data_IF_112700731932
#
_entry.id   IF_112700731932
#
_cell.length_a   1.000
_cell.length_b   1.000
_cell.length_c   1.000
_cell.angle_alpha   90.00
_cell.angle_beta   90.00
_cell.angle_gamma   90.00
#
_symmetry.space_group_name_H-M   'P 1'
#
loop_
_entity.id
_entity.type
_entity.pdbx_description
1 polymer ?
#
# COMPACT_ATOMS: atom_id res chain seq x y z
N UNK A 1 -7.58 21.60 29.89
CA UNK A 1 -9.04 21.68 28.64
C UNK A 1 -8.49 20.27 28.23
N UNK A 2 -9.71 19.50 28.02
CA UNK A 2 -10.05 18.38 27.14
C UNK A 2 -10.24 18.64 25.42
N UNK A 3 -10.42 17.61 24.70
CA UNK A 3 -10.60 17.62 23.23
C UNK A 3 -11.91 18.10 22.98
N UNK A 4 -12.89 17.73 23.74
CA UNK A 4 -14.15 18.14 23.54
C UNK A 4 -14.28 19.53 24.01
N UNK A 5 -13.75 19.98 25.39
CA UNK A 5 -13.82 21.53 25.31
C UNK A 5 -13.03 22.30 24.45
N UNK A 6 -11.90 22.29 23.87
CA UNK A 6 -11.11 23.08 22.69
C UNK A 6 -11.99 23.25 21.91
N UNK A 7 -12.35 21.19 21.22
CA UNK A 7 -13.63 21.49 19.42
C UNK A 7 -14.39 22.67 19.99
N UNK A 8 -15.09 22.32 21.18
CA UNK A 8 -16.36 23.12 21.70
C UNK A 8 -16.00 24.83 21.25
N UNK A 9 -14.81 24.88 21.80
CA UNK A 9 -14.39 26.52 21.84
C UNK A 9 -13.86 26.81 20.44
N UNK A 10 -13.05 26.12 19.91
CA UNK A 10 -12.84 26.39 18.27
C UNK A 10 -13.64 26.70 17.40
N UNK A 11 -15.06 25.74 17.38
CA UNK A 11 -16.17 25.71 16.16
C UNK A 11 -17.59 25.08 16.94
N UNK A 12 -17.82 25.70 18.22
CA UNK A 12 -18.84 25.82 19.06
C UNK A 12 -20.35 24.41 18.20
N UNK A 13 -21.42 24.45 18.02
CA UNK A 13 -21.98 23.35 17.39
C UNK A 13 -21.77 22.90 16.30
N UNK A 14 -20.71 23.35 15.17
CA UNK A 14 -20.03 22.63 14.01
C UNK A 14 -19.14 21.83 14.60
N UNK A 15 -18.53 21.61 15.39
CA UNK A 15 -17.74 20.80 16.10
C UNK A 15 -18.29 19.14 15.76
N UNK A 16 -17.35 18.17 14.94
CA UNK A 16 -18.25 16.95 14.46
C UNK A 16 -17.73 15.93 15.77
N UNK A 17 -18.47 15.58 16.24
CA UNK A 17 -17.66 14.39 17.06
C UNK A 17 -17.61 13.01 16.02
N UNK A 18 -16.52 12.21 16.03
CA UNK A 18 -16.35 11.04 15.16
C UNK A 18 -16.69 9.86 16.05
N UNK A 19 -16.84 8.74 15.21
CA UNK A 19 -17.47 7.23 15.80
C UNK A 19 -15.99 7.24 17.08
N UNK A 20 -14.79 7.27 17.01
CA UNK A 20 -13.73 6.87 17.88
C UNK A 20 -13.47 8.03 19.19
N UNK A 21 -14.52 8.93 19.64
CA UNK A 21 -14.57 9.77 20.61
C UNK A 21 -13.79 10.88 20.04
N UNK A 22 -13.20 11.30 19.31
CA UNK A 22 -12.16 12.21 18.64
C UNK A 22 -13.45 13.50 17.65
N UNK A 23 -12.69 14.73 17.66
CA UNK A 23 -13.85 15.84 17.06
C UNK A 23 -13.13 15.95 15.99
N UNK A 24 -13.85 16.27 15.01
CA UNK A 24 -13.10 17.33 14.13
C UNK A 24 -13.98 18.82 13.95
N UNK A 25 -12.71 19.37 13.65
CA UNK A 25 -13.28 21.09 13.69
C UNK A 25 -12.31 21.58 13.15
N UNK A 26 -12.74 22.95 12.81
CA UNK A 26 -11.63 23.98 11.61
C UNK A 26 -10.54 23.92 12.16
N UNK A 27 -9.41 24.22 11.23
CA UNK A 27 -7.85 24.17 11.36
C UNK A 27 -7.98 26.24 12.40
N UNK A 28 -7.29 25.85 13.05
CA UNK A 28 -7.43 27.42 13.52
C UNK A 28 -6.48 28.76 12.97
N UNK A 29 -5.36 27.81 12.19
CA UNK A 29 -3.85 28.37 11.56
C UNK A 29 -4.80 29.58 10.64
N UNK A 30 -4.14 30.51 10.37
CA UNK A 30 -4.29 31.79 9.25
C UNK A 30 -3.54 31.33 8.14
N UNK A 31 -2.46 30.61 8.26
CA UNK A 31 -1.79 30.06 7.10
C UNK A 31 -2.59 28.87 6.44
N UNK A 32 -3.71 28.43 7.00
CA UNK A 32 -4.00 27.02 6.20
C UNK A 32 -5.67 27.70 5.08
N UNK A 33 -5.15 26.32 4.01
CA UNK A 33 -5.66 27.06 3.04
C UNK A 33 -5.48 28.13 2.19
N UNK A 34 -3.58 28.11 1.98
CA UNK A 34 -3.23 29.17 1.57
C UNK A 34 -3.39 30.71 1.79
N UNK A 35 -3.64 30.62 3.24
CA UNK A 35 -3.96 32.10 3.74
C UNK A 35 -5.67 32.10 3.81
N UNK A 36 -6.60 31.21 3.34
CA UNK A 36 -7.92 31.24 3.17
C UNK A 36 -8.70 31.21 4.15
N UNK A 37 -7.84 30.00 5.10
CA UNK A 37 -8.87 29.45 6.40
C UNK A 37 -9.51 28.52 6.06
N UNK A 38 -10.16 27.62 7.04
CA UNK A 38 -10.08 26.70 6.77
C UNK A 38 -12.02 26.53 6.92
N UNK A 39 -12.39 26.16 5.69
CA UNK A 39 -14.34 26.75 5.55
C UNK A 39 -14.35 25.34 5.94
N UNK A 40 -13.62 24.26 5.71
CA UNK A 40 -14.63 22.75 5.96
C UNK A 40 -13.61 21.82 7.02
N UNK A 41 -14.33 21.53 8.07
CA UNK A 41 -13.44 21.02 9.12
C UNK A 41 -12.52 20.49 8.62
N UNK A 42 -11.06 20.33 9.12
CA UNK A 42 -10.25 19.40 8.46
C UNK A 42 -8.90 19.01 9.98
N UNK A 43 -9.42 19.63 11.25
CA UNK A 43 -8.63 19.47 12.00
C UNK A 43 -9.31 18.17 12.94
N UNK A 44 -8.47 17.06 12.81
CA UNK A 44 -8.96 16.30 14.18
C UNK A 44 -8.30 16.72 15.53
N UNK A 45 -8.96 16.44 16.98
CA UNK A 45 -8.50 16.76 18.12
C UNK A 45 -9.08 15.31 18.86
N UNK A 46 -8.05 15.02 19.44
CA UNK A 46 -8.39 13.18 20.56
C UNK A 46 -8.03 13.71 22.12
N UNK A 47 -7.74 13.11 23.10
CA UNK A 47 -7.37 13.14 24.10
C UNK A 47 -6.61 11.54 23.85
N UNK A 48 -5.46 12.27 24.20
CA UNK A 48 -4.84 11.27 24.33
C UNK A 48 -4.38 10.58 25.84
N UNK A 49 -3.32 9.59 26.28
CA UNK A 49 -3.09 9.41 27.46
C UNK A 49 -2.36 10.47 28.60
N UNK A 50 -1.39 11.31 27.31
CA UNK A 50 -1.17 12.35 28.52
C UNK A 50 -1.20 13.63 27.97
N UNK A 51 -1.25 13.82 26.73
CA UNK A 51 -1.35 14.88 25.87
C UNK A 51 -2.65 15.01 24.87
N UNK A 52 -2.86 16.41 24.46
CA UNK A 52 -4.08 16.55 23.61
C UNK A 52 -3.12 16.08 22.08
N UNK A 53 -3.93 15.42 21.33
CA UNK A 53 -3.94 15.22 19.99
C UNK A 53 -4.52 15.61 18.69
N UNK A 54 -3.58 16.37 17.96
CA UNK A 54 -4.12 17.09 17.36
C UNK A 54 -3.58 16.39 15.54
N UNK A 55 -4.60 16.64 14.74
CA UNK A 55 -3.91 16.01 13.23
C UNK A 55 -5.20 16.77 12.21
N UNK A 56 -4.07 18.04 11.26
CA UNK A 56 -4.47 18.63 10.40
C UNK A 56 -4.52 17.56 8.91
N UNK A 57 -5.77 17.35 8.54
CA UNK A 57 -5.40 16.35 7.36
C UNK A 57 -5.07 17.05 6.05
N UNK A 58 -5.17 18.66 6.12
CA UNK A 58 -4.85 19.77 4.82
C UNK A 58 -3.07 19.79 4.80
N UNK A 59 -2.55 19.13 6.14
CA UNK A 59 -0.82 19.12 6.03
C UNK A 59 -0.50 20.40 6.82
N UNK A 60 -1.32 20.77 7.83
CA UNK A 60 -0.90 21.61 8.62
C UNK A 60 0.16 20.57 9.93
N UNK A 61 1.06 22.03 10.15
CA UNK A 61 1.98 21.27 11.22
C UNK A 61 1.30 21.28 12.12
N UNK A 62 1.64 19.87 13.31
CA UNK A 62 1.19 19.40 14.43
C UNK A 62 1.52 20.82 15.27
N UNK A 63 2.61 20.96 15.45
CA UNK A 63 3.28 21.81 16.64
C UNK A 63 2.77 23.80 16.59
N UNK A 64 2.56 23.94 15.12
CA UNK A 64 1.97 25.07 14.84
C UNK A 64 0.38 25.66 15.26
N UNK A 65 -0.51 24.06 15.45
CA UNK A 65 -1.46 24.19 15.69
C UNK A 65 -1.66 24.25 17.34
N UNK A 66 -0.73 23.44 18.34
CA UNK A 66 -0.83 23.62 19.42
C UNK A 66 -0.22 24.94 19.77
N UNK A 67 0.61 25.64 19.43
CA UNK A 67 0.79 26.97 19.43
C UNK A 67 0.29 27.88 19.40
N UNK A 68 -0.89 27.63 18.30
CA UNK A 68 -2.17 28.96 18.09
C UNK A 68 -3.21 28.29 19.56
N UNK A 69 -3.14 27.09 19.49
CA UNK A 69 -4.33 26.52 20.94
C UNK A 69 -3.78 27.64 22.41
N UNK A 70 -2.67 27.36 22.50
CA UNK A 70 -1.64 27.85 23.84
C UNK A 70 -2.13 29.58 23.73
N UNK A 71 -1.52 30.00 22.59
CA UNK A 71 -1.73 31.33 22.32
C UNK A 71 -3.46 32.42 22.61
N UNK A 72 -4.35 30.90 22.84
CA UNK A 72 -5.37 31.25 22.88
C UNK A 72 -6.28 30.51 24.14
N UNK A 73 -5.22 30.36 24.96
CA UNK A 73 -5.48 29.92 26.10
C UNK A 73 -6.40 28.90 26.04
N UNK A 74 -6.50 27.91 25.12
CA UNK A 74 -6.89 26.72 25.18
C UNK A 74 -5.94 25.29 25.56
N UNK A 75 -5.17 25.48 26.30
CA UNK A 75 -4.04 24.73 26.65
C UNK A 75 -3.33 25.29 27.66
N UNK A 76 -2.77 25.10 29.20
CA UNK A 76 -2.25 25.41 29.74
C UNK A 76 -0.77 25.01 29.54
N UNK A 77 0.01 26.36 30.00
CA UNK A 77 1.39 26.46 29.57
C UNK A 77 2.01 25.52 30.45
N UNK A 78 1.72 25.02 31.43
CA UNK A 78 2.47 24.08 32.64
C UNK A 78 2.01 22.92 32.39
N UNK A 79 2.28 22.59 31.69
CA UNK A 79 2.72 21.18 31.53
C UNK A 79 4.04 20.15 30.99
N UNK A 80 4.90 21.14 31.24
CA UNK A 80 6.38 20.63 31.59
C UNK A 80 6.41 18.84 32.00
N UNK A 81 6.90 17.61 30.78
CA UNK A 81 6.89 16.39 30.94
C UNK A 81 7.26 16.47 32.56
N UNK A 82 6.75 15.99 33.70
CA UNK A 82 7.17 15.90 34.56
C UNK A 82 8.15 14.47 34.39
N UNK A 83 9.39 14.33 35.08
CA UNK A 83 9.99 13.29 35.24
C UNK A 83 9.12 12.06 36.14
N UNK A 84 7.83 11.26 35.47
CA UNK A 84 7.04 10.41 35.94
C UNK A 84 7.41 8.85 35.14
N UNK A 85 8.32 8.49 36.56
CA UNK A 85 8.94 7.04 35.71
C UNK A 85 7.67 5.95 35.77
N UNK A 86 6.28 6.09 35.53
CA UNK A 86 4.92 5.46 35.86
C UNK A 86 4.47 6.14 34.06
N UNK A 87 4.50 6.17 33.18
CA UNK A 87 3.85 6.75 32.01
C UNK A 87 4.39 6.32 30.88
N UNK A 88 5.40 5.10 31.04
CA UNK A 88 6.07 4.59 30.12
C UNK A 88 4.99 3.13 29.67
N UNK A 89 4.08 3.05 30.45
CA UNK A 89 3.77 1.57 30.36
C UNK A 89 2.21 1.46 29.74
N UNK A 90 1.24 2.43 29.48
CA UNK A 90 0.89 1.64 28.16
C UNK A 90 0.86 1.96 26.61
N UNK A 91 1.98 3.45 26.80
CA UNK A 91 2.71 3.23 24.84
C UNK A 91 3.44 1.50 24.84
N UNK A 92 4.53 1.55 25.85
CA UNK A 92 4.52 0.21 25.69
C UNK A 92 4.00 -1.29 25.46
N UNK A 93 2.68 -0.84 26.39
CA UNK A 93 1.72 -1.75 26.26
C UNK A 93 1.48 -1.99 24.58
N UNK A 94 1.09 -0.88 24.02
CA UNK A 94 0.63 -0.54 22.92
C UNK A 94 1.62 -1.26 21.83
N UNK A 95 3.02 -0.67 21.85
CA UNK A 95 3.57 -1.45 20.78
C UNK A 95 3.88 -2.60 20.89
N UNK A 96 4.27 -3.38 22.12
CA UNK A 96 4.00 -4.44 22.27
C UNK A 96 2.81 -5.29 21.72
N UNK A 97 1.85 -4.86 21.92
CA UNK A 97 0.35 -5.30 21.30
C UNK A 97 0.13 -5.30 19.80
N UNK A 98 0.68 -4.12 19.36
CA UNK A 98 0.87 -4.24 17.84
C UNK A 98 2.00 -4.95 17.12
N UNK A 99 3.20 -4.96 17.87
CA UNK A 99 4.32 -6.17 17.56
C UNK A 99 3.54 -7.71 17.57
N UNK A 100 2.63 -7.84 18.70
CA UNK A 100 2.50 -9.24 18.78
C UNK A 100 0.88 -9.42 17.39
N UNK A 101 0.20 -8.40 17.25
CA UNK A 101 -0.39 -8.68 16.30
C UNK A 101 0.19 -8.77 15.00
N UNK A 102 0.89 -7.93 14.59
CA UNK A 102 2.16 -7.87 13.67
C UNK A 102 2.89 -9.59 12.89
N UNK A 103 2.98 -10.30 14.40
CA UNK A 103 3.36 -11.35 14.88
C UNK A 103 2.67 -12.37 14.14
N UNK A 104 1.46 -12.19 14.77
CA UNK A 104 0.43 -13.17 14.60
C UNK A 104 0.16 -13.53 13.31
N UNK A 105 -0.54 -12.38 12.75
CA UNK A 105 -0.55 -12.13 11.30
C UNK A 105 0.47 -12.52 10.08
N UNK A 106 2.03 -12.15 10.53
CA UNK A 106 2.84 -12.86 9.89
C UNK A 106 2.66 -14.23 9.61
N UNK A 107 2.59 -14.95 10.90
CA UNK A 107 2.37 -16.28 11.22
C UNK A 107 1.42 -17.18 10.36
N UNK A 108 0.13 -16.19 10.64
CA UNK A 108 -0.87 -16.48 10.26
C UNK A 108 -0.84 -16.72 8.34
N UNK A 109 -0.11 -15.44 7.82
CA UNK A 109 0.15 -15.36 6.44
C UNK A 109 0.93 -17.13 5.90
N UNK A 110 2.48 -16.88 6.71
CA UNK A 110 3.22 -18.22 6.43
C UNK A 110 2.18 -19.27 6.30
N UNK A 111 1.26 -19.53 7.19
CA UNK A 111 0.70 -21.14 7.46
C UNK A 111 0.01 -20.98 6.49
N UNK A 112 -0.72 -20.17 5.62
CA UNK A 112 -1.24 -20.28 4.88
C UNK A 112 -0.21 -20.13 3.35
N UNK A 113 0.68 -19.84 3.33
CA UNK A 113 1.46 -20.08 2.15
C UNK A 113 2.20 -21.37 2.02
N UNK A 114 2.51 -22.06 3.52
CA UNK A 114 2.96 -22.99 3.53
C UNK A 114 2.17 -24.45 2.86
N UNK A 115 0.75 -24.20 3.61
CA UNK A 115 -0.36 -24.69 3.22
C UNK A 115 -0.87 -24.75 1.45
N UNK A 116 -0.74 -24.09 0.81
CA UNK A 116 -1.16 -24.24 -0.57
C UNK A 116 -0.43 -23.98 -1.44
N UNK A 117 -1.06 -25.30 -1.83
CA UNK A 117 -0.17 -25.86 -3.23
C UNK A 117 -0.12 -24.78 -4.98
N UNK A 118 1.26 -26.01 -5.59
CA UNK A 118 1.43 -25.54 -6.76
C UNK A 118 0.32 -25.13 -7.35
N UNK A 119 0.65 -23.77 -8.42
CA UNK A 119 -1.03 -23.14 -9.19
C UNK A 119 -1.85 -24.00 -10.16
N UNK A 120 -0.60 -24.70 -10.87
CA UNK A 120 -0.90 -25.71 -11.55
C UNK A 120 -1.76 -26.76 -11.55
N UNK A 121 -2.90 -27.14 -12.36
CA UNK A 121 -3.74 -27.74 -12.54
C UNK A 121 -5.23 -27.55 -11.46
N UNK A 122 -5.17 -26.39 -11.12
CA UNK A 122 -6.14 -25.50 -9.73
C UNK A 122 -6.67 -24.98 -10.83
N UNK A 123 -7.88 -24.75 -10.09
CA UNK A 123 -8.64 -23.44 -10.25
C UNK A 123 -7.93 -22.43 -10.66
N UNK A 124 -7.21 -22.01 -9.89
CA UNK A 124 -6.20 -20.64 -10.02
C UNK A 124 -5.69 -20.55 -11.23
N UNK A 125 -4.83 -21.70 -11.75
CA UNK A 125 -4.33 -21.57 -13.16
C UNK A 125 -5.21 -21.04 -14.34
N UNK A 126 -6.64 -22.20 -13.83
CA UNK A 126 -7.58 -22.05 -15.37
C UNK A 126 -8.34 -20.19 -14.67
N UNK A 127 -8.23 -19.65 -14.04
CA UNK A 127 -8.66 -18.40 -14.16
C UNK A 127 -7.65 -17.55 -14.79
N UNK A 128 -6.27 -17.56 -14.68
CA UNK A 128 -5.46 -16.50 -15.52
C UNK A 128 -5.75 -17.18 -16.68
N UNK A 129 -5.63 -18.25 -17.24
CA UNK A 129 -5.87 -19.18 -18.49
C UNK A 129 -7.23 -18.61 -19.41
N UNK A 130 -8.52 -18.35 -18.35
CA UNK A 130 -9.63 -17.58 -18.93
C UNK A 130 -9.44 -15.76 -19.20
N UNK A 131 -8.29 -15.36 -18.70
CA UNK A 131 -8.08 -14.04 -18.87
C UNK A 131 -6.72 -13.79 -20.16
N UNK A 132 -6.72 -14.96 -20.91
CA UNK A 132 -5.55 -14.74 -21.80
C UNK A 132 -4.24 -14.86 -21.08
N UNK A 133 -3.92 -15.06 -19.93
CA UNK A 133 -2.78 -15.25 -19.52
C UNK A 133 -2.42 -16.32 -19.40
N UNK A 134 -1.05 -16.94 -19.99
CA UNK A 134 -0.61 -18.11 -20.16
C UNK A 134 0.54 -18.02 -18.76
N UNK A 135 -0.19 -18.18 -17.68
CA UNK A 135 0.69 -18.87 -16.82
C UNK A 135 2.26 -20.06 -16.98
N UNK A 136 2.00 -20.81 -17.44
CA UNK A 136 2.57 -21.82 -17.90
C UNK A 136 4.52 -21.95 -17.86
N UNK A 137 4.66 -20.34 -18.75
CA UNK A 137 6.06 -19.81 -18.76
C UNK A 137 6.32 -19.42 -17.23
N UNK A 138 5.73 -19.00 -16.01
CA UNK A 138 5.70 -18.63 -14.81
C UNK A 138 5.99 -19.65 -13.91
N UNK A 139 5.57 -20.78 -14.12
CA UNK A 139 5.44 -21.72 -13.01
C UNK A 139 6.28 -22.10 -12.55
N UNK A 140 7.19 -22.15 -13.29
CA UNK A 140 8.69 -22.75 -12.62
C UNK A 140 9.30 -22.02 -11.26
N UNK A 141 9.05 -20.86 -11.37
CA UNK A 141 9.42 -19.76 -10.19
C UNK A 141 8.31 -19.42 -9.12
N UNK A 142 7.55 -20.52 -9.11
CA UNK A 142 6.89 -20.63 -7.13
C UNK A 142 6.21 -19.71 -7.22
N UNK A 143 6.18 -18.40 -7.51
CA UNK A 143 5.73 -17.20 -7.33
C UNK A 143 4.24 -17.11 -6.90
N UNK A 144 3.52 -18.20 -7.77
CA UNK A 144 1.76 -18.40 -7.60
C UNK A 144 2.08 -19.54 -7.22
N UNK A 145 0.60 -19.83 -5.88
CA UNK A 145 0.46 -20.73 -5.41
C UNK A 145 -1.45 -21.15 -5.23
N UNK A 146 -1.92 -21.84 -4.86
CA UNK A 146 -3.51 -22.21 -4.75
C UNK A 146 -4.00 -22.49 -3.53
N UNK A 147 -4.49 -22.48 -2.31
CA UNK A 147 -5.04 -22.44 -1.48
C UNK A 147 -6.82 -22.79 -1.34
N UNK A 148 -7.11 -24.07 -0.92
CA UNK A 148 -8.30 -24.76 -1.03
C UNK A 148 -9.47 -23.90 -0.35
N UNK A 149 -8.68 -23.77 0.75
CA UNK A 149 -9.59 -23.39 1.89
C UNK A 149 -8.99 -22.16 2.79
N UNK A 150 -8.65 -21.17 1.56
CA UNK A 150 -8.13 -19.58 2.54
C UNK A 150 -9.09 -18.95 3.16
N UNK A 151 -8.72 -19.02 4.63
CA UNK A 151 -9.46 -17.99 5.57
C UNK A 151 -10.09 -16.88 4.81
N UNK A 152 -11.01 -16.57 4.93
CA UNK A 152 -11.51 -15.29 4.21
C UNK A 152 -13.16 -14.19 4.90
N UNK A 153 -13.29 -13.54 4.58
CA UNK A 153 -14.66 -13.20 5.07
C UNK A 153 -15.58 -13.68 5.25
N UNK A 154 -16.55 -14.26 6.22
CA UNK A 154 -17.51 -15.42 6.54
C UNK A 154 -17.25 -16.96 5.88
N UNK A 155 -16.16 -17.36 6.12
CA UNK A 155 -15.57 -18.51 6.21
C UNK A 155 -14.19 -18.80 5.46
N UNK A 156 -14.00 -19.85 4.87
CA UNK A 156 -13.09 -20.91 3.81
C UNK A 156 -13.76 -20.89 2.58
N UNK A 157 -12.61 -20.33 1.36
CA UNK A 157 -12.72 -20.21 -0.02
C UNK A 157 -11.45 -20.80 -0.75
N UNK A 158 -11.21 -20.91 -1.73
CA UNK A 158 -10.37 -20.95 -2.71
C UNK A 158 -9.67 -19.83 -3.16
N UNK A 159 -8.77 -19.67 -2.75
CA UNK A 159 -7.81 -18.16 -3.26
C UNK A 159 -6.53 -18.55 -4.05
N UNK A 160 -6.09 -17.84 -4.61
CA UNK A 160 -5.20 -17.79 -5.56
C UNK A 160 -3.63 -16.95 -4.39
N UNK A 161 -2.94 -17.45 -4.15
CA UNK A 161 -1.61 -16.76 -2.99
C UNK A 161 -0.70 -16.24 -4.05
N UNK A 162 -0.31 -15.49 -3.49
CA UNK A 162 1.02 -14.80 -3.81
C UNK A 162 2.10 -14.22 -2.80
N UNK A 163 3.11 -14.18 -2.17
CA UNK A 163 4.05 -14.03 -1.35
C UNK A 163 4.12 -12.93 -1.50
N UNK A 164 4.15 -11.50 -0.31
CA UNK A 164 4.86 -10.63 -0.16
C UNK A 164 6.40 -10.86 -0.09
N UNK A 165 7.23 -10.26 -0.02
CA UNK A 165 9.12 -10.18 0.47
C UNK A 165 9.31 -8.87 0.30
N UNK A 166 10.16 -8.35 1.20
CA UNK A 166 10.66 -7.75 1.78
C UNK A 166 11.39 -7.25 0.09
N UNK A 167 11.67 -5.93 -0.73
CA UNK A 167 12.22 -5.85 -1.70
C UNK A 167 14.08 -5.29 -1.66
N UNK A 168 14.45 -5.91 -1.16
CA UNK A 168 15.82 -5.42 -0.02
C UNK A 168 16.45 -7.11 -0.43
N UNK A 169 15.69 -7.28 1.23
CA UNK A 169 16.28 -8.49 1.83
C UNK A 169 15.76 -10.37 1.24
N UNK A 170 14.71 -9.81 0.52
CA UNK A 170 13.61 -10.96 -0.02
C UNK A 170 13.14 -11.76 1.14
N UNK A 171 13.18 -11.19 2.80
CA UNK A 171 12.47 -11.91 3.37
C UNK A 171 10.82 -11.71 3.79
N UNK A 172 10.06 -12.80 3.59
CA UNK A 172 8.66 -12.65 3.68
C UNK A 172 8.52 -11.68 4.64
N UNK A 173 6.90 -11.23 4.60
CA UNK A 173 6.33 -10.17 4.84
C UNK A 173 4.77 -10.36 5.26
N UNK A 174 4.23 -11.34 4.20
CA UNK A 174 2.99 -11.54 4.23
C UNK A 174 2.34 -11.62 2.59
N UNK A 175 1.43 -11.92 2.40
CA UNK A 175 0.67 -12.45 1.34
C UNK A 175 -0.58 -11.76 0.47
N UNK A 176 -0.30 -12.06 -0.52
CA UNK A 176 -1.98 -11.78 -1.86
C UNK A 176 -2.69 -12.66 -1.69
N UNK A 177 -3.96 -12.64 -1.64
CA UNK A 177 -4.88 -13.54 -1.90
C UNK A 177 -6.05 -12.63 -2.76
N UNK A 178 -6.38 -13.97 -3.85
CA UNK A 178 -7.25 -13.04 -4.93
C UNK A 178 -8.32 -14.68 -4.29
N UNK A 179 -9.32 -14.40 -4.80
CA UNK A 179 -10.94 -14.67 -5.03
C UNK A 179 -10.98 -14.91 -6.47
N UNK A 180 -11.36 -16.29 -6.56
CA UNK A 180 -11.77 -16.24 -8.15
C UNK A 180 -13.54 -15.94 -8.23
N UNK A 181 -13.87 -14.66 -8.31
CA UNK A 181 -15.01 -14.38 -7.93
C UNK A 181 -15.18 -12.82 -8.82
N UNK A 182 -16.24 -12.73 -9.85
CA UNK A 182 -16.08 -11.35 -10.22
C UNK A 182 -16.27 -10.18 -9.46
N UNK A 183 -15.83 -9.01 -9.38
CA UNK A 183 -16.06 -7.85 -8.76
C UNK A 183 -14.78 -7.81 -7.38
N UNK A 184 -14.83 -9.01 -6.81
CA UNK A 184 -13.78 -9.12 -5.62
C UNK A 184 -12.44 -8.64 -6.05
N UNK A 185 -12.02 -7.61 -5.12
CA UNK A 185 -10.41 -7.25 -5.12
C UNK A 185 -9.62 -7.91 -4.64
N UNK A 186 -8.60 -8.57 -4.60
CA UNK A 186 -7.53 -9.13 -3.91
C UNK A 186 -7.49 -8.30 -2.43
N UNK A 187 -7.22 -9.42 -1.19
CA UNK A 187 -7.10 -8.86 -0.17
C UNK A 187 -5.15 -9.43 0.20
N UNK A 188 -4.95 -8.28 1.00
CA UNK A 188 -3.52 -8.89 1.66
C UNK A 188 -3.62 -9.43 2.87
N UNK A 189 -2.89 -10.06 3.33
CA UNK A 189 -2.71 -10.10 5.12
C UNK A 189 -1.13 -10.25 5.28
N UNK A 190 -0.64 -9.50 6.41
CA UNK A 190 0.19 -8.76 6.86
C UNK A 190 0.82 -7.58 5.80
N UNK A 191 2.04 -6.75 6.77
CA UNK A 191 2.62 -6.12 6.14
C UNK A 191 3.25 -5.64 4.75
N UNK A 192 2.76 -4.95 3.79
CA UNK A 192 3.16 -4.70 2.59
C UNK A 192 4.40 -2.93 2.59
N UNK A 193 4.45 -2.51 3.61
CA UNK A 193 5.02 -0.87 3.45
C UNK A 193 6.54 -2.31 2.51
N UNK A 194 7.29 -1.42 1.39
CA UNK A 194 9.03 -2.23 1.50
C UNK A 194 8.58 -3.32 0.46
N UNK A 195 7.30 -3.86 0.58
CA UNK A 195 7.68 -5.04 -0.18
C UNK A 195 6.91 -5.23 -1.82
N UNK A 196 7.02 -6.26 -2.30
CA UNK A 196 7.04 -6.36 -3.56
C UNK A 196 6.60 -8.06 -3.61
N UNK A 197 5.66 -8.31 -4.63
CA UNK A 197 5.73 -9.77 -5.09
C UNK A 197 6.41 -10.26 -5.91
N UNK A 198 7.58 -11.21 -5.69
CA UNK A 198 8.06 -11.91 -6.99
C UNK A 198 8.06 -12.64 -7.91
N UNK A 199 7.39 -12.03 -8.75
CA UNK A 199 6.63 -13.29 -10.06
C UNK A 199 8.12 -13.86 -10.60
N UNK A 200 9.06 -13.49 -10.70
CA UNK A 200 10.03 -14.04 -11.03
C UNK A 200 11.14 -13.85 -10.15
N UNK A 201 12.32 -14.83 -9.78
CA UNK A 201 12.89 -15.01 -8.81
C UNK A 201 14.35 -14.16 -8.87
N UNK A 202 14.99 -13.77 -7.76
CA UNK A 202 16.22 -12.74 -8.01
C UNK A 202 17.21 -13.03 -9.18
N UNK A 203 17.63 -14.23 -9.43
CA UNK A 203 18.50 -14.55 -10.15
C UNK A 203 18.33 -13.99 -11.60
N UNK A 204 17.18 -14.28 -11.81
CA UNK A 204 17.06 -13.96 -12.88
C UNK A 204 16.72 -12.45 -13.28
N UNK A 205 17.38 -11.39 -12.53
CA UNK A 205 17.26 -10.39 -12.70
C UNK A 205 19.41 -10.30 -13.09
N UNK A 206 19.29 -9.69 -13.87
CA UNK A 206 20.56 -9.56 -14.28
C UNK A 206 21.06 -8.24 -14.09
N UNK A 207 20.66 -7.07 -15.15
CA UNK A 207 20.49 -5.71 -14.93
C UNK A 207 19.17 -4.95 -15.24
N UNK A 208 18.24 -5.87 -15.57
CA UNK A 208 16.79 -5.10 -16.10
C UNK A 208 16.06 -5.89 -14.90
N UNK A 209 14.85 -4.98 -14.90
CA UNK A 209 13.70 -5.55 -13.82
C UNK A 209 12.32 -4.70 -14.50
N UNK A 210 11.20 -5.40 -14.54
CA UNK A 210 10.20 -4.70 -14.57
C UNK A 210 9.17 -4.64 -13.58
N UNK A 211 8.79 -3.71 -13.11
CA UNK A 211 7.31 -3.46 -11.97
C UNK A 211 6.56 -3.37 -12.58
N UNK A 212 5.52 -3.74 -12.06
CA UNK A 212 3.77 -3.68 -12.56
C UNK A 212 3.14 -3.60 -11.16
N UNK A 213 2.15 -2.78 -11.14
CA UNK A 213 1.16 -2.34 -10.14
C UNK A 213 0.88 -3.79 -9.53
N UNK A 214 -0.42 -4.12 -10.02
CA UNK A 214 -1.15 -5.56 -10.01
C UNK A 214 -0.23 -7.18 -10.13
N UNK A 215 -1.18 -8.03 -10.08
CA UNK A 215 -0.43 -9.17 -10.42
C UNK A 215 -0.82 -9.91 -11.81
N UNK A 216 -2.19 -9.51 -11.73
CA UNK A 216 -2.25 -10.04 -12.90
C UNK A 216 -2.35 -9.10 -14.76
N UNK A 217 -1.90 -7.58 -13.98
CA UNK A 217 -1.24 -6.44 -15.31
C UNK A 217 -0.03 -6.99 -15.36
N UNK A 218 0.78 -7.18 -14.47
CA UNK A 218 2.11 -7.85 -14.17
C UNK A 218 2.06 -8.69 -15.25
N UNK A 219 1.45 -10.06 -14.90
CA UNK A 219 2.04 -11.25 -15.85
C UNK A 219 1.49 -11.15 -17.01
N UNK A 220 0.00 -10.44 -16.93
CA UNK A 220 -0.32 -10.02 -19.20
C UNK A 220 0.72 -9.12 -19.38
N UNK A 221 1.14 -8.85 -19.14
CA UNK A 221 2.41 -7.41 -19.76
C UNK A 221 3.82 -8.72 -20.04
N UNK A 222 3.89 -9.49 -18.62
CA UNK A 222 5.18 -10.13 -18.37
C UNK A 222 5.85 -11.13 -20.15
N UNK A 223 4.31 -12.04 -19.68
CA UNK A 223 4.15 -13.02 -20.47
C UNK A 223 3.38 -12.97 -22.19
N UNK A 224 2.86 -11.61 -22.29
CA UNK A 224 2.60 -11.39 -23.72
C UNK A 224 2.81 -10.00 -24.42
N UNK A 225 3.15 -9.28 -24.00
CA UNK A 225 3.73 -8.28 -24.55
C UNK A 225 5.39 -7.50 -24.13
N UNK A 226 5.96 -7.50 -25.57
CA UNK A 226 7.38 -7.47 -26.08
C UNK A 226 7.27 -5.52 -25.98
N UNK A 227 8.56 -5.15 -25.83
CA UNK A 227 9.05 -3.93 -26.05
C UNK A 227 10.57 -4.33 -26.43
N UNK A 228 10.89 -3.52 -27.74
CA UNK A 228 11.55 -3.51 -28.25
C UNK A 228 12.07 -4.79 -29.19
N UNK A 229 11.40 -6.12 -28.99
CA UNK A 229 11.10 -7.32 -29.51
C UNK A 229 12.16 -7.76 -28.56
N UNK A 230 11.68 -7.77 -26.94
CA UNK A 230 11.74 -8.16 -25.90
C UNK A 230 10.72 -8.70 -25.54
N UNK A 231 10.49 -9.39 -24.17
CA UNK A 231 9.56 -9.88 -23.58
C UNK A 231 9.82 -9.08 -22.26
N UNK A 232 8.97 -8.42 -21.51
CA UNK A 232 8.74 -7.50 -20.67
C UNK A 232 9.10 -8.52 -19.42
N UNK A 233 10.07 -8.78 -18.85
CA UNK A 233 10.71 -9.89 -18.04
C UNK A 233 12.04 -9.55 -17.80
N UNK A 234 12.87 -10.01 -16.65
CA UNK A 234 11.84 -10.60 -14.90
C UNK A 234 10.81 -9.48 -14.59
N UNK A 235 10.05 -9.88 -14.27
CA UNK A 235 8.81 -8.97 -13.73
C UNK A 235 8.41 -8.95 -11.96
N UNK A 236 8.54 -8.10 -11.24
CA UNK A 236 7.69 -8.12 -9.95
C UNK A 236 6.41 -7.45 -9.73
N UNK A 237 5.60 -7.47 -8.71
CA UNK A 237 4.13 -6.96 -9.26
C UNK A 237 4.56 -6.11 -7.52
N UNK A 238 3.82 -4.39 -7.27
CA UNK A 238 4.10 -3.84 -6.25
C UNK A 238 3.04 -4.06 -5.04
N UNK A 239 1.74 -4.46 -5.79
CA UNK A 239 0.42 -4.88 -4.94
C UNK A 239 -0.09 -3.65 -4.54
N UNK A 240 0.10 -2.06 -4.85
CA UNK A 240 -0.98 -0.98 -5.12
C UNK A 240 0.06 -0.27 -5.32
N UNK A 241 -0.52 1.26 -5.59
CA UNK A 241 0.03 2.47 -6.37
C UNK A 241 1.30 2.83 -5.14
N UNK A 242 0.89 2.79 -3.99
CA UNK A 242 1.94 3.56 -3.06
C UNK A 242 3.28 2.52 -2.53
N UNK A 243 3.06 1.19 -3.13
CA UNK A 243 4.34 0.41 -2.75
C UNK A 243 4.89 0.27 -4.11
N UNK A 244 4.36 1.11 -5.14
CA UNK A 244 5.04 0.94 -6.30
C UNK A 244 5.65 2.68 -6.54
N UNK A 245 5.16 3.31 -5.86
CA UNK A 245 5.79 5.01 -5.26
C UNK A 245 7.33 4.83 -4.86
N UNK A 246 6.83 3.90 -3.63
CA UNK A 246 7.82 3.77 -2.32
C UNK A 246 8.87 2.72 -2.76
N UNK A 247 9.15 1.97 -3.79
CA UNK A 247 9.60 1.19 -4.57
C UNK A 247 11.39 1.64 -4.15
N UNK A 248 12.28 0.82 -3.31
CA UNK A 248 13.97 0.70 -3.38
C UNK A 248 14.22 1.38 -4.84
N UNK A 249 15.25 1.52 -4.96
CA UNK A 249 16.66 1.55 -5.99
C UNK A 249 17.23 0.31 -5.16
N UNK A 250 17.35 -0.93 -6.00
CA UNK A 250 18.00 -1.96 -6.06
C UNK A 250 19.82 -1.67 -6.54
N UNK A 251 20.20 -2.64 -5.74
CA UNK A 251 21.68 -3.06 -6.14
C UNK A 251 21.76 -4.12 -7.22
N UNK A 252 22.84 -3.45 -8.60
CA UNK A 252 22.91 -4.57 -9.28
C UNK A 252 21.73 -3.72 -10.19
N UNK A 253 20.32 -3.77 -10.22
CA UNK A 253 19.51 -3.07 -11.26
C UNK A 253 19.70 -1.67 -12.02
N UNK A 254 20.16 -1.98 -13.53
CA UNK A 254 20.84 -0.42 -13.75
C UNK A 254 19.34 0.16 -14.62
N UNK A 255 18.32 -0.86 -15.19
CA UNK A 255 17.35 -0.20 -16.05
C UNK A 255 16.22 -0.85 -15.18
N UNK A 256 15.07 -0.09 -14.97
CA UNK A 256 13.80 -0.28 -14.53
C UNK A 256 12.70 -0.17 -15.22
N UNK A 257 11.99 -1.14 -15.64
CA UNK A 257 10.83 -0.77 -16.15
C UNK A 257 9.35 -0.19 -16.02
N UNK A 258 8.90 0.47 -15.46
CA UNK A 258 7.72 0.53 -14.65
C UNK A 258 6.05 0.53 -16.08
N UNK A 259 5.28 -0.55 -15.15
CA UNK A 259 3.95 -0.56 -16.06
C UNK A 259 2.95 -0.27 -15.26
N UNK A 260 2.89 0.51 -16.19
CA UNK A 260 1.63 2.10 -15.53
C UNK A 260 0.56 1.71 -15.78
N UNK A 261 -0.37 1.84 -14.96
CA UNK A 261 -1.72 1.61 -15.58
C UNK A 261 -2.52 3.31 -16.28
N UNK A 262 -3.44 3.44 -16.69
CA UNK A 262 -3.21 4.30 -17.47
C UNK A 262 -4.37 5.36 -16.50
N UNK A 263 -4.49 5.91 -15.68
CA UNK A 263 -5.32 6.15 -14.34
C UNK A 263 -4.03 7.48 -13.52
N UNK A 264 -4.82 8.05 -13.03
CA UNK A 264 -4.28 9.06 -12.18
C UNK A 264 -3.29 9.01 -10.69
N UNK A 265 -3.94 8.05 -9.77
CA UNK A 265 -2.69 7.13 -8.67
C UNK A 265 -1.72 6.30 -9.71
N UNK A 266 -1.97 5.51 -10.23
CA UNK A 266 -0.50 4.84 -11.21
C UNK A 266 0.34 6.05 -11.66
N UNK A 267 -0.47 6.98 -12.66
CA UNK A 267 0.73 7.63 -13.10
C UNK A 267 1.61 8.22 -12.02
N UNK A 268 0.96 8.83 -11.19
CA UNK A 268 1.87 10.17 -10.10
C UNK A 268 2.87 8.81 -8.75
N UNK A 269 2.10 7.52 -9.02
CA UNK A 269 3.04 6.54 -8.13
C UNK A 269 4.33 6.16 -9.14
N UNK A 270 4.11 6.29 -10.39
CA UNK A 270 5.11 5.68 -11.12
C UNK A 270 5.89 6.70 -11.40
N UNK A 271 5.73 8.03 -11.57
CA UNK A 271 6.58 9.61 -11.41
C UNK A 271 7.44 9.40 -10.18
N UNK A 272 7.38 9.46 -9.07
CA UNK A 272 7.87 9.02 -7.86
C UNK A 272 8.64 7.91 -7.52
N UNK A 273 8.48 7.04 -8.01
CA UNK A 273 9.31 5.66 -8.48
C UNK A 273 10.05 6.28 -9.40
N UNK A 274 10.23 6.34 -10.65
CA UNK A 274 11.16 6.67 -11.51
C UNK A 274 11.99 8.27 -10.74
N UNK A 275 11.21 9.45 -10.48
CA UNK A 275 12.33 10.47 -9.94
C UNK A 275 13.25 9.98 -9.02
N UNK A 276 13.17 8.88 -8.06
CA UNK A 276 13.65 8.82 -7.52
C UNK A 276 15.02 7.02 -7.87
N UNK A 277 14.44 6.78 -8.72
CA UNK A 277 16.01 5.83 -9.46
C UNK A 277 16.29 6.90 -10.57
N UNK A 278 15.88 8.07 -11.51
CA UNK A 278 17.22 9.20 -12.13
C UNK A 278 17.87 9.50 -11.60
N UNK A 279 17.36 9.74 -9.77
CA UNK A 279 18.64 10.74 -9.19
C UNK A 279 19.46 9.54 -8.63
N UNK A 280 18.90 8.01 -8.39
CA UNK A 280 20.01 7.15 -8.26
C UNK A 280 21.23 6.98 -9.64
N UNK A 281 21.30 7.42 -10.32
CA UNK A 281 21.71 7.19 -11.76
C UNK A 281 21.19 6.16 -12.78
N UNK A 282 19.75 5.63 -12.49
CA UNK A 282 19.77 4.47 -13.07
C UNK A 282 18.27 5.23 -14.29
N UNK A 283 18.55 3.77 -15.66
CA UNK A 283 17.36 4.09 -16.28
C UNK A 283 16.42 3.89 -15.75
N UNK A 284 15.08 4.63 -16.03
CA UNK A 284 13.70 4.09 -16.61
C UNK A 284 12.97 4.26 -17.64
N UNK A 285 12.01 4.01 -17.64
CA UNK A 285 11.72 3.14 -18.94
C UNK A 285 9.94 3.25 -18.10
N UNK A 286 9.17 3.69 -18.73
CA UNK A 286 7.33 4.19 -18.64
C UNK A 286 6.80 3.43 -19.50
N UNK A 287 6.13 2.50 -19.26
CA UNK A 287 4.76 1.73 -20.24
C UNK A 287 3.44 2.05 -19.78
N UNK A 288 2.69 2.45 -20.58
CA UNK A 288 1.34 2.80 -20.21
C UNK A 288 0.55 2.50 -21.55
N UNK A 289 -0.63 1.96 -21.24
CA UNK A 289 -1.54 1.57 -22.44
C UNK A 289 -1.64 2.93 -23.09
N UNK A 290 -2.37 2.59 -24.43
CA UNK A 290 -3.12 3.89 -24.84
C UNK A 290 -4.32 4.54 -24.68
N UNK A 291 -4.98 3.37 -23.97
CA UNK A 291 -6.52 3.46 -24.03
C UNK A 291 -6.74 4.47 -22.33
N UNK A 292 -7.43 5.29 -22.32
CA UNK A 292 -7.37 5.53 -21.04
C UNK A 292 -8.39 5.12 -19.96
N UNK A 293 -8.16 4.90 -19.07
CA UNK A 293 -8.48 3.62 -17.93
C UNK A 293 -8.27 2.50 -18.28
N UNK A 294 -7.40 1.77 -19.18
CA UNK A 294 -6.93 0.21 -19.49
C UNK A 294 -6.02 -0.11 -18.84
N UNK A 295 -5.77 -1.00 -18.90
CA UNK A 295 -4.51 -1.79 -17.59
C UNK A 295 -3.62 -2.61 -19.07
N UNK A 296 -2.84 -3.53 -18.58
CA UNK A 296 -1.88 -4.15 -19.64
C UNK A 296 -2.71 -5.81 -19.78
N UNK A 297 -3.65 -6.08 -19.25
CA UNK A 297 -4.76 -7.24 -19.00
C UNK A 297 -5.80 -6.90 -19.78
N UNK A 298 -6.27 -5.84 -20.27
CA UNK A 298 -7.18 -5.29 -21.36
C UNK A 298 -6.55 -5.11 -22.27
N UNK A 299 -5.11 -4.76 -22.80
CA UNK A 299 -4.46 -4.96 -23.77
C UNK A 299 -4.26 -6.97 -24.33
N UNK A 300 -4.30 -7.65 -23.70
CA UNK A 300 -4.09 -9.05 -23.97
C UNK A 300 -5.25 -9.69 -24.22
N UNK A 301 -6.48 -9.19 -23.32
CA UNK A 301 -7.94 -9.99 -23.60
C UNK A 301 -8.09 -9.33 -25.34
N UNK A 302 -7.79 -7.82 -25.73
CA UNK A 302 -8.32 -7.80 -26.80
C UNK A 302 -7.51 -8.10 -27.97
N UNK A 303 -6.64 -8.63 -27.78
CA UNK A 303 -5.69 -9.38 -28.76
C UNK A 303 -6.70 -10.70 -29.51
N UNK A 304 -7.28 -11.12 -28.40
CA UNK A 304 -8.23 -12.59 -28.94
C UNK A 304 -9.67 -12.19 -29.61
N UNK A 305 -9.75 -10.82 -29.61
CA UNK A 305 -11.28 -10.21 -30.79
C UNK A 305 -10.39 -10.43 -31.75
N UNK A 306 -9.43 -10.16 -32.25
CA UNK A 306 -8.92 -9.57 -33.61
C UNK A 306 -8.15 -10.75 -34.40
N UNK A 307 -8.76 -11.63 -33.99
CA UNK A 307 -7.84 -13.07 -34.32
C UNK A 307 -8.75 -14.31 -34.77
#
# INVERSE_FOLDING_TARGET
>A
MNARDIAHALAGRRAQRLSDGSYLVPCPLRSHGRGRGDRNPSLRIADGDTRLLVHCYSGCDARDVLDVLRRRGLLDEDREPGRDTSTSTPRVKRVLEEERERARMLGLAERIWNEAVHIEGTPGALFFYKRNIDITLALDFGGLRWHKQCPWIGGATGCIIARYTDAITGAPRGIWRRLIKKGEKPRTLGPMAGCVIRLWPDDAIATGLVLGEGVETTLAAALHITHRGTLLQPAWAAGCADSMANFPVLAGVKTLTLLVDHDSPGQEAAAKCARRWVEAGREVIRLTPCELGADFNDIVVGKRHER
#
